data_IF_999495012551
#
_entry.id   IF_999495012551
#
_cell.length_a   1.000
_cell.length_b   1.000
_cell.length_c   1.000
_cell.angle_alpha   90.00
_cell.angle_beta   90.00
_cell.angle_gamma   90.00
#
_symmetry.space_group_name_H-M   'P 1'
#
loop_
_entity.id
_entity.type
_entity.pdbx_description
1 polymer ?
#
# COMPACT_ATOMS: atom_id res chain seq x y z
N UNK A 1 39.95 -45.46 -14.52
CA UNK A 1 39.46 -44.38 -13.27
C UNK A 1 38.64 -44.74 -12.96
N UNK A 2 39.41 -44.66 -10.98
CA UNK A 2 38.16 -44.81 -10.11
C UNK A 2 37.20 -43.80 -10.07
N UNK A 3 35.89 -44.96 -10.17
CA UNK A 3 34.11 -43.84 -9.92
C UNK A 3 34.13 -43.84 -8.36
N UNK A 4 34.81 -42.44 -8.27
CA UNK A 4 34.66 -42.06 -6.21
C UNK A 4 33.49 -41.45 -6.23
N UNK A 5 32.56 -41.71 -5.52
CA UNK A 5 31.29 -41.50 -5.03
C UNK A 5 31.71 -40.00 -4.03
N UNK A 6 30.65 -39.01 -4.37
CA UNK A 6 30.47 -38.10 -3.85
C UNK A 6 29.27 -37.61 -3.49
N UNK A 7 28.24 -37.86 -2.68
CA UNK A 7 27.18 -37.87 -2.27
C UNK A 7 27.22 -36.00 -2.27
N UNK A 8 26.46 -35.55 -3.44
CA UNK A 8 26.18 -33.93 -3.15
C UNK A 8 25.11 -33.97 -2.30
N UNK A 9 24.76 -33.89 -1.21
CA UNK A 9 23.25 -33.91 -0.42
C UNK A 9 22.88 -32.57 -0.57
N UNK A 10 21.70 -33.51 -1.20
CA UNK A 10 20.41 -32.19 -1.83
C UNK A 10 20.12 -31.42 -0.06
N UNK A 11 20.65 -30.21 -0.37
CA UNK A 11 19.87 -29.39 0.56
C UNK A 11 18.69 -28.61 0.39
N UNK A 12 17.56 -29.60 0.93
CA UNK A 12 16.11 -29.16 1.00
C UNK A 12 16.14 -27.70 1.74
N UNK A 13 16.21 -26.62 0.76
CA UNK A 13 15.58 -25.37 1.09
C UNK A 13 13.84 -25.18 1.25
N UNK A 14 14.05 -25.44 2.84
CA UNK A 14 12.77 -25.08 3.32
C UNK A 14 12.19 -23.89 3.26
N UNK A 15 11.21 -23.23 1.99
CA UNK A 15 10.43 -22.33 2.03
C UNK A 15 9.97 -21.51 3.63
N UNK A 16 11.14 -20.96 4.22
CA UNK A 16 11.08 -20.18 5.67
C UNK A 16 9.94 -18.76 5.59
N UNK A 17 8.82 -19.14 5.27
CA UNK A 17 7.48 -18.59 5.05
C UNK A 17 7.98 -16.86 5.90
N UNK A 18 8.50 -16.24 4.88
CA UNK A 18 8.42 -14.58 5.75
C UNK A 18 7.35 -14.13 6.18
N UNK A 19 7.47 -13.92 7.65
CA UNK A 19 6.64 -13.33 8.52
C UNK A 19 6.68 -11.80 7.75
N UNK A 20 5.94 -11.36 6.85
CA UNK A 20 5.75 -10.02 6.50
C UNK A 20 4.65 -9.19 7.75
N UNK A 21 5.30 -8.40 8.75
CA UNK A 21 4.45 -7.83 9.06
C UNK A 21 4.14 -6.26 8.54
N UNK A 22 3.07 -6.01 7.97
CA UNK A 22 2.37 -5.03 7.38
C UNK A 22 1.40 -4.28 8.56
N UNK A 23 1.97 -3.72 9.42
CA UNK A 23 1.78 -2.95 10.46
C UNK A 23 1.13 -1.29 9.91
N UNK A 24 1.04 -0.97 8.55
CA UNK A 24 1.18 0.14 7.92
C UNK A 24 -0.06 0.64 8.00
N UNK A 25 -0.93 -0.73 7.36
CA UNK A 25 -2.25 -0.75 7.73
C UNK A 25 -3.18 -0.17 8.71
N UNK A 26 -2.75 -0.20 9.45
CA UNK A 26 -3.35 -0.05 10.48
C UNK A 26 -2.86 1.48 11.56
N UNK A 27 -1.84 2.17 10.98
CA UNK A 27 -1.71 3.33 10.88
C UNK A 27 -2.76 4.22 10.73
N UNK A 28 -3.12 5.60 10.87
CA UNK A 28 -3.80 6.14 10.76
C UNK A 28 -3.65 7.05 9.24
N UNK A 29 -4.43 7.60 8.31
CA UNK A 29 -3.99 8.15 6.67
C UNK A 29 -4.38 10.05 6.98
N UNK A 30 -3.14 10.42 6.73
CA UNK A 30 -2.93 11.67 6.36
C UNK A 30 -2.93 11.81 5.03
N UNK A 31 -3.48 13.07 4.69
CA UNK A 31 -3.40 13.55 3.30
C UNK A 31 -3.31 15.03 3.67
N UNK A 32 -2.33 15.65 2.83
CA UNK A 32 -1.88 17.10 2.62
C UNK A 32 -2.34 17.62 1.08
N UNK A 33 -2.50 18.67 0.89
CA UNK A 33 -2.90 18.59 -0.80
C UNK A 33 -3.42 20.58 -0.72
N UNK A 34 -3.34 20.80 -1.68
CA UNK A 34 -3.49 22.67 -2.12
C UNK A 34 -5.20 22.67 -1.71
N UNK A 35 -6.05 21.52 -2.53
CA UNK A 35 -7.66 22.26 -2.47
C UNK A 35 -7.67 20.12 -2.40
N UNK A 36 -9.25 20.20 -1.63
CA UNK A 36 -10.06 19.27 -1.39
C UNK A 36 -11.78 19.55 -2.11
N UNK A 37 -12.05 18.51 -2.62
CA UNK A 37 -13.13 18.42 -2.55
C UNK A 37 -14.38 16.62 -2.40
N UNK A 38 -15.20 17.10 -1.38
CA UNK A 38 -16.12 15.97 -0.87
C UNK A 38 -17.11 16.13 -2.31
N UNK A 39 -17.65 14.74 -2.81
CA UNK A 39 -18.58 14.79 -3.12
C UNK A 39 -19.16 13.43 -2.30
N UNK A 40 -20.61 13.94 -1.65
CA UNK A 40 -21.76 13.00 -0.92
C UNK A 40 -22.33 11.76 -1.58
N UNK A 41 -22.43 12.34 -2.75
CA UNK A 41 -23.47 11.65 -4.06
C UNK A 41 -22.56 10.08 -3.86
N UNK A 42 -21.25 10.21 -4.32
CA UNK A 42 -20.33 9.08 -4.37
C UNK A 42 -19.66 8.64 -3.27
N UNK A 43 -19.58 9.61 -2.16
CA UNK A 43 -18.83 9.10 -1.21
C UNK A 43 -17.41 9.38 -1.33
N UNK A 44 -16.83 10.09 -2.18
CA UNK A 44 -15.63 10.28 -2.59
C UNK A 44 -14.85 11.70 -2.00
N UNK A 45 -13.95 11.57 -1.79
CA UNK A 45 -13.37 13.33 -1.48
C UNK A 45 -12.16 13.53 -2.53
N UNK A 46 -11.81 14.32 -3.14
CA UNK A 46 -11.09 14.19 -4.06
C UNK A 46 -9.72 15.15 -3.43
N UNK A 47 -8.31 15.28 -3.50
CA UNK A 47 -7.63 16.08 -3.10
C UNK A 47 -6.30 16.23 -4.63
N UNK A 48 -6.57 17.59 -4.94
CA UNK A 48 -5.67 18.30 -5.60
C UNK A 48 -4.58 19.39 -5.60
N UNK A 49 -3.55 18.63 -5.97
CA UNK A 49 -2.23 19.78 -6.02
C UNK A 49 -1.10 19.09 -4.72
N UNK A 50 -0.46 19.22 -5.32
CA UNK A 50 1.42 18.67 -4.38
C UNK A 50 0.25 17.58 -3.36
N UNK A 51 0.01 17.00 -3.74
CA UNK A 51 -0.86 15.75 -2.82
C UNK A 51 0.28 15.11 -1.88
N UNK A 52 0.40 15.18 -0.90
CA UNK A 52 1.40 13.72 0.04
C UNK A 52 0.36 13.28 0.81
N UNK A 53 0.41 11.79 0.83
CA UNK A 53 -0.03 11.03 1.62
C UNK A 53 0.39 10.50 2.49
N UNK A 54 0.83 10.15 3.60
CA UNK A 54 1.19 9.40 4.77
C UNK A 54 0.76 8.23 5.65
N UNK A 55 0.63 7.05 5.51
CA UNK A 55 0.32 5.74 6.34
C UNK A 55 1.21 4.63 6.85
N UNK A 56 1.62 5.16 8.34
CA UNK A 56 2.66 4.73 8.83
C UNK A 56 4.10 4.76 7.97
N UNK A 57 4.73 3.51 7.35
CA UNK A 57 6.13 3.87 6.42
C UNK A 57 5.70 4.27 4.91
N UNK A 58 4.12 4.10 4.72
CA UNK A 58 3.91 4.40 3.49
C UNK A 58 3.94 6.01 3.33
N UNK A 59 4.35 6.14 2.08
CA UNK A 59 4.71 7.50 1.56
C UNK A 59 4.07 8.05 0.24
N UNK A 60 3.08 8.44 -0.28
CA UNK A 60 2.81 8.84 -1.79
C UNK A 60 2.38 10.33 -1.97
N UNK A 61 3.63 10.84 -2.90
CA UNK A 61 3.74 11.78 -3.43
C UNK A 61 2.80 11.97 -4.85
N UNK A 62 1.71 12.95 -4.88
CA UNK A 62 0.92 12.36 -6.32
C UNK A 62 0.34 14.10 -6.92
N UNK A 63 -0.20 14.52 -7.85
CA UNK A 63 -0.68 15.71 -8.34
C UNK A 63 -2.43 15.57 -8.02
N UNK A 64 -2.66 13.89 -7.79
CA UNK A 64 -4.41 14.06 -7.52
C UNK A 64 -4.39 12.84 -6.56
N UNK A 65 -5.08 12.84 -5.87
CA UNK A 65 -5.42 11.47 -5.10
C UNK A 65 -7.09 11.25 -4.52
N UNK A 66 -7.94 10.44 -5.45
CA UNK A 66 -9.32 10.31 -4.65
C UNK A 66 -9.27 8.86 -3.86
N UNK A 67 -10.08 9.42 -2.80
CA UNK A 67 -10.49 8.66 -1.56
C UNK A 67 -12.31 7.95 -1.77
N UNK A 68 -12.22 6.87 -1.78
CA UNK A 68 -13.70 6.44 -1.87
C UNK A 68 -13.72 5.49 -0.69
N UNK A 69 -14.84 6.22 0.26
CA UNK A 69 -15.57 5.79 1.66
C UNK A 69 -16.80 5.16 1.20
N UNK A 70 -16.53 4.22 2.39
CA UNK A 70 -17.81 3.29 2.64
C UNK A 70 -18.83 4.46 3.25
N UNK A 71 -20.05 4.64 2.69
CA UNK A 71 -21.05 5.39 3.17
C UNK A 71 -21.82 4.85 4.86
N UNK A 72 -21.52 3.88 5.26
CA UNK A 72 -22.46 3.98 6.44
C UNK A 72 -21.43 4.22 7.35
N UNK A 73 -20.16 3.52 7.43
CA UNK A 73 -18.99 3.03 8.32
C UNK A 73 -17.68 4.36 8.06
N UNK A 74 -17.87 5.06 6.90
CA UNK A 74 -16.75 6.34 6.52
C UNK A 74 -15.12 5.60 6.51
N UNK A 75 -15.27 4.20 6.35
CA UNK A 75 -14.04 3.56 5.88
C UNK A 75 -13.60 4.18 4.41
N UNK A 76 -12.41 4.02 4.71
CA UNK A 76 -11.32 4.29 3.43
C UNK A 76 -11.41 2.37 2.70
N UNK A 77 -12.18 2.64 1.56
CA UNK A 77 -12.34 1.48 0.21
C UNK A 77 -11.34 1.33 -0.53
N UNK A 78 -10.72 2.53 -1.14
CA UNK A 78 -10.36 2.61 -2.53
C UNK A 78 -9.34 3.87 -2.53
N UNK A 79 -7.90 3.84 -2.62
CA UNK A 79 -7.03 5.28 -2.94
C UNK A 79 -6.65 4.87 -4.12
N UNK A 80 -6.74 5.97 -5.25
CA UNK A 80 -6.31 5.83 -6.21
C UNK A 80 -5.49 7.45 -6.79
N UNK A 81 -4.11 6.99 -6.49
CA UNK A 81 -3.60 8.12 -6.82
C UNK A 81 -2.57 8.59 -8.45
N UNK A 82 -2.43 9.51 -8.92
CA UNK A 82 -2.26 10.01 -10.59
C UNK A 82 -1.06 10.76 -10.31
N UNK A 83 -0.21 10.99 -11.11
CA UNK A 83 0.85 12.30 -11.45
C UNK A 83 0.70 12.64 -12.99
N UNK A 84 0.22 13.37 -13.41
CA UNK A 84 0.47 13.90 -14.57
C UNK A 84 1.40 13.86 -15.66
#
# INVERSE_FOLDING_TARGET
>A
MKLSHLSLGICLLLPISAMALSTDSEQPVYIDSDSQLLDMKSNQVTFEGDVKLKQGSININADKVIVTREAVTGTIQIIEASAI
#
